data_IF_568528300252
#
_entry.id   IF_568528300252
#
_cell.length_a   1.000
_cell.length_b   1.000
_cell.length_c   1.000
_cell.angle_alpha   90.00
_cell.angle_beta   90.00
_cell.angle_gamma   90.00
#
_symmetry.space_group_name_H-M   'P 1'
#
loop_
_entity.id
_entity.type
_entity.pdbx_description
1 polymer ?
#
# COMPACT_ATOMS: atom_id res chain seq x y z
N UNK A 1 12.76 -40.35 -51.23
CA UNK A 1 13.23 -39.36 -50.84
C UNK A 1 11.37 -38.01 -51.11
N UNK A 2 10.94 -37.91 -52.50
CA UNK A 2 10.02 -37.10 -52.48
C UNK A 2 8.31 -37.35 -51.85
N UNK A 3 8.21 -38.65 -51.22
CA UNK A 3 7.09 -38.53 -50.38
C UNK A 3 7.04 -38.60 -49.09
N UNK A 4 8.48 -38.43 -48.12
CA UNK A 4 9.07 -38.45 -47.21
C UNK A 4 8.66 -36.97 -46.87
N UNK A 5 9.55 -35.84 -47.53
CA UNK A 5 9.57 -34.76 -47.45
C UNK A 5 8.23 -33.96 -47.45
N UNK A 6 7.16 -34.59 -48.37
CA UNK A 6 5.85 -33.96 -48.56
C UNK A 6 5.01 -34.30 -47.39
N UNK A 7 4.87 -35.51 -46.56
CA UNK A 7 4.22 -35.29 -44.78
C UNK A 7 5.39 -34.63 -43.98
N UNK A 8 6.78 -34.67 -44.13
CA UNK A 8 7.33 -33.32 -43.10
C UNK A 8 6.29 -31.76 -43.43
N UNK A 9 6.13 -31.61 -44.34
CA UNK A 9 5.73 -29.99 -44.66
C UNK A 9 4.82 -29.77 -44.59
N UNK A 10 3.55 -30.96 -44.24
CA UNK A 10 2.54 -31.07 -44.49
C UNK A 10 1.96 -31.28 -42.53
N UNK A 11 2.67 -31.99 -42.16
CA UNK A 11 2.81 -32.29 -40.42
C UNK A 11 2.96 -31.08 -39.89
N UNK A 12 4.52 -30.38 -40.35
CA UNK A 12 4.66 -28.45 -39.59
C UNK A 12 3.76 -27.66 -40.23
N UNK A 13 2.85 -27.35 -41.37
CA UNK A 13 2.40 -26.38 -41.53
C UNK A 13 0.53 -26.66 -40.72
N UNK A 14 0.05 -28.17 -40.39
CA UNK A 14 -0.78 -28.03 -39.74
C UNK A 14 -0.24 -27.80 -38.15
N UNK A 15 0.84 -28.07 -37.91
CA UNK A 15 1.22 -27.68 -35.97
C UNK A 15 1.29 -26.09 -36.09
N UNK A 16 1.61 -25.29 -36.91
CA UNK A 16 1.85 -23.93 -37.50
C UNK A 16 0.33 -22.97 -37.15
N UNK A 17 -0.85 -23.43 -37.80
CA UNK A 17 -1.87 -23.31 -37.91
C UNK A 17 -2.68 -23.71 -37.17
N UNK A 18 -2.38 -24.93 -36.29
CA UNK A 18 -3.06 -25.21 -35.18
C UNK A 18 -2.80 -24.20 -33.55
N UNK A 19 -1.61 -23.80 -33.41
CA UNK A 19 -1.00 -22.94 -32.74
C UNK A 19 -1.22 -21.45 -32.92
N UNK A 20 -1.98 -21.42 -33.78
CA UNK A 20 -3.26 -19.70 -34.11
C UNK A 20 -4.25 -19.72 -33.27
N UNK A 21 -4.78 -20.48 -32.88
CA UNK A 21 -6.26 -20.39 -31.79
C UNK A 21 -5.63 -20.99 -30.29
N UNK A 22 -5.50 -20.18 -29.49
CA UNK A 22 -6.23 -19.51 -28.72
C UNK A 22 -5.13 -18.68 -27.91
N UNK A 23 -4.23 -17.82 -28.31
CA UNK A 23 -4.51 -16.87 -27.75
C UNK A 23 -5.15 -15.57 -27.93
N UNK A 24 -6.16 -15.47 -27.62
CA UNK A 24 -7.25 -14.38 -27.84
C UNK A 24 -6.74 -13.34 -26.62
N UNK A 25 -6.20 -12.24 -27.46
CA UNK A 25 -5.73 -11.06 -26.56
C UNK A 25 -6.85 -11.08 -25.89
N UNK A 26 -6.55 -11.49 -24.63
CA UNK A 26 -7.37 -10.77 -23.71
C UNK A 26 -7.00 -9.33 -23.60
N UNK A 27 -8.13 -8.66 -24.49
CA UNK A 27 -8.16 -7.21 -24.64
C UNK A 27 -8.15 -6.78 -23.23
N UNK A 28 -6.99 -6.26 -22.73
CA UNK A 28 -7.55 -5.38 -21.75
C UNK A 28 -7.88 -4.32 -22.13
N UNK A 29 -9.07 -4.26 -20.93
CA UNK A 29 -9.95 -3.32 -21.65
C UNK A 29 -9.30 -1.91 -21.24
N UNK A 30 -9.71 -1.07 -22.45
CA UNK A 30 -9.26 -0.03 -22.47
C UNK A 30 -8.94 1.03 -20.67
N UNK A 31 -7.77 1.49 -20.41
CA UNK A 31 -7.61 2.41 -19.07
C UNK A 31 -9.02 3.55 -19.52
N UNK A 32 -9.78 3.34 -17.89
CA UNK A 32 -10.46 4.64 -18.10
C UNK A 32 -9.77 5.65 -18.08
N UNK A 33 -10.07 6.45 -19.10
CA UNK A 33 -9.65 7.75 -18.99
C UNK A 33 -10.58 8.69 -18.61
N UNK A 34 -10.02 10.20 -18.37
CA UNK A 34 -10.80 11.34 -17.19
C UNK A 34 -11.90 11.47 -18.41
N UNK A 35 -12.43 10.67 -19.49
CA UNK A 35 -13.58 11.41 -20.73
C UNK A 35 -14.49 10.43 -19.80
N UNK A 36 -13.87 8.65 -20.05
CA UNK A 36 -14.91 7.90 -19.38
C UNK A 36 -15.16 7.50 -17.96
N UNK A 37 -14.28 8.33 -17.18
CA UNK A 37 -14.53 8.52 -15.29
C UNK A 37 -15.82 9.61 -15.59
N UNK A 38 -15.72 11.00 -16.33
CA UNK A 38 -16.53 11.69 -16.19
C UNK A 38 -18.44 10.96 -16.59
N UNK A 39 -18.32 10.07 -17.49
CA UNK A 39 -19.40 9.67 -18.23
C UNK A 39 -19.78 8.86 -16.95
N UNK A 40 -18.88 8.03 -16.22
CA UNK A 40 -19.56 7.03 -15.29
C UNK A 40 -19.81 7.70 -13.92
N UNK A 41 -19.24 8.96 -13.59
CA UNK A 41 -19.72 10.25 -12.49
C UNK A 41 -21.32 10.06 -12.89
N UNK A 42 -21.38 10.86 -14.18
CA UNK A 42 -22.63 11.27 -14.54
C UNK A 42 -23.74 10.34 -14.31
N UNK A 43 -23.53 9.53 -14.58
CA UNK A 43 -24.87 8.14 -14.07
C UNK A 43 -24.72 7.60 -12.39
N UNK A 44 -23.59 7.79 -11.99
CA UNK A 44 -23.76 7.43 -10.74
C UNK A 44 -23.85 8.85 -9.96
N UNK A 45 -24.26 9.28 -9.43
CA UNK A 45 -24.16 10.74 -8.99
C UNK A 45 -24.12 10.58 -6.96
N UNK A 46 -23.23 11.07 -6.74
CA UNK A 46 -23.65 11.08 -5.18
C UNK A 46 -24.67 11.18 -4.04
N UNK A 47 -25.71 9.59 -3.74
CA UNK A 47 -26.18 10.06 -2.60
C UNK A 47 -26.15 10.29 -1.16
N UNK A 48 -27.08 10.97 -0.42
CA UNK A 48 -27.06 11.41 1.29
C UNK A 48 -26.85 9.99 1.72
N UNK A 49 -26.30 9.47 2.83
CA UNK A 49 -26.55 8.31 3.87
C UNK A 49 -27.64 7.48 3.28
N UNK A 50 -28.34 6.44 3.41
CA UNK A 50 -29.73 6.03 3.81
C UNK A 50 -29.08 4.64 4.61
N UNK A 51 -29.56 4.35 5.84
CA UNK A 51 -29.54 3.17 6.56
C UNK A 51 -30.21 1.99 4.98
N UNK A 52 -30.09 1.19 4.63
CA UNK A 52 -30.45 0.16 4.39
C UNK A 52 -29.83 -1.26 4.38
N UNK A 53 -30.72 -2.27 4.69
CA UNK A 53 -30.51 -4.17 3.96
C UNK A 53 -29.83 -3.98 3.08
N UNK A 54 -28.89 -4.97 2.78
CA UNK A 54 -28.18 -5.02 0.81
C UNK A 54 -28.77 -6.69 0.88
N UNK A 55 -28.53 -7.17 -0.44
CA UNK A 55 -28.14 -8.09 -1.53
C UNK A 55 -27.21 -9.02 -0.46
N UNK A 56 -27.18 -9.81 0.38
CA UNK A 56 -25.98 -10.70 0.74
C UNK A 56 -25.89 -12.12 0.17
N UNK A 57 -24.62 -12.53 0.23
CA UNK A 57 -24.05 -14.05 -0.22
C UNK A 57 -23.41 -14.71 0.73
N UNK A 58 -23.27 -15.56 1.24
CA UNK A 58 -22.38 -16.46 1.94
C UNK A 58 -21.43 -17.32 1.24
N UNK A 59 -20.10 -17.69 1.22
CA UNK A 59 -19.67 -18.71 -0.10
C UNK A 59 -18.08 -18.78 1.06
N UNK A 60 -17.74 -20.17 0.53
CA UNK A 60 -16.23 -20.24 0.85
C UNK A 60 -15.23 -19.60 0.07
N UNK A 61 -14.24 -18.78 0.12
CA UNK A 61 -13.73 -18.46 -0.64
C UNK A 61 -12.15 -19.30 -1.03
N UNK A 62 -11.95 -20.28 0.33
CA UNK A 62 -11.07 -21.25 -0.38
C UNK A 62 -11.65 -22.85 0.16
N UNK A 63 -11.34 -23.91 0.34
CA UNK A 63 -12.01 -24.79 0.37
C UNK A 63 -12.10 -25.04 1.84
N UNK A 64 -11.08 -25.34 2.04
CA UNK A 64 -10.77 -25.32 3.79
C UNK A 64 -10.79 -24.51 4.90
N UNK A 65 -12.07 -22.67 4.42
CA UNK A 65 -11.49 -21.86 4.83
C UNK A 65 -13.03 -22.04 5.41
N UNK A 66 -13.25 -21.22 6.64
CA UNK A 66 -14.47 -20.34 7.30
C UNK A 66 -15.31 -19.77 5.97
N UNK A 67 -16.67 -19.20 6.22
CA UNK A 67 -17.61 -19.07 5.51
C UNK A 67 -17.35 -17.40 5.38
N UNK A 68 -17.26 -16.45 4.33
CA UNK A 68 -17.28 -15.59 3.96
C UNK A 68 -18.49 -14.87 3.94
N UNK A 69 -19.35 -13.54 4.52
CA UNK A 69 -20.29 -12.88 4.51
C UNK A 69 -19.83 -11.74 3.00
N UNK A 70 -20.85 -11.84 2.00
CA UNK A 70 -20.31 -10.54 1.24
C UNK A 70 -21.76 -9.89 0.85
N UNK A 71 -22.02 -8.69 1.28
CA UNK A 71 -22.86 -7.89 1.47
C UNK A 71 -22.55 -6.33 0.49
N UNK A 72 -23.75 -5.80 -0.25
CA UNK A 72 -23.96 -4.63 -0.20
C UNK A 72 -24.81 -4.05 -0.25
N UNK A 73 -25.08 -3.24 1.18
CA UNK A 73 -25.76 -2.40 1.96
C UNK A 73 -26.49 -1.37 1.15
N UNK A 74 -27.44 -0.84 0.97
CA UNK A 74 -28.55 0.05 0.91
C UNK A 74 -28.45 0.11 -0.75
N UNK A 75 -28.16 -1.41 -1.42
CA UNK A 75 -28.62 -1.66 -2.99
C UNK A 75 -29.63 -0.85 -3.81
N UNK A 76 -30.99 -1.30 -3.33
CA UNK A 76 -32.16 -0.31 -3.54
C UNK A 76 -32.24 0.79 -3.74
N UNK A 77 -31.97 1.17 -1.84
CA UNK A 77 -32.09 2.93 -1.70
C UNK A 77 -30.90 3.72 -2.58
N UNK A 78 -29.69 3.23 -2.69
CA UNK A 78 -29.03 4.07 -3.45
C UNK A 78 -29.20 3.75 -5.12
N UNK A 79 -30.41 3.36 -5.64
CA UNK A 79 -30.55 3.22 -7.03
C UNK A 79 -29.73 1.89 -8.16
N UNK A 80 -28.95 1.18 -7.08
CA UNK A 80 -28.21 0.29 -7.56
C UNK A 80 -28.86 -0.86 -8.35
N UNK A 81 -29.98 -1.13 -8.03
CA UNK A 81 -30.79 -1.80 -8.56
C UNK A 81 -31.46 -1.53 -10.09
N UNK A 82 -31.69 -0.04 -10.54
CA UNK A 82 -31.47 0.21 -11.58
C UNK A 82 -30.99 0.11 -12.99
N UNK A 83 -29.27 -0.13 -12.42
CA UNK A 83 -28.45 -0.49 -13.74
C UNK A 83 -28.20 -1.70 -13.40
N UNK A 84 -28.01 -2.32 -12.49
CA UNK A 84 -27.29 -3.80 -11.87
C UNK A 84 -28.16 -4.45 -11.51
N UNK A 85 -27.60 -5.64 -11.41
CA UNK A 85 -28.11 -7.14 -11.12
C UNK A 85 -26.92 -7.27 -9.69
N UNK A 86 -27.78 -7.14 -8.47
CA UNK A 86 -27.19 -7.81 -7.20
C UNK A 86 -26.59 -8.62 -7.45
N UNK A 87 -27.07 -10.13 -7.59
CA UNK A 87 -26.28 -11.12 -7.40
C UNK A 87 -25.06 -11.35 -8.30
N UNK A 88 -24.97 -10.76 -9.48
CA UNK A 88 -23.91 -10.44 -10.61
C UNK A 88 -22.43 -9.83 -10.00
N UNK A 89 -22.82 -8.63 -8.93
CA UNK A 89 -22.08 -7.81 -8.47
C UNK A 89 -21.68 -8.92 -7.53
N UNK A 90 -22.38 -9.15 -6.43
CA UNK A 90 -21.54 -10.01 -4.98
C UNK A 90 -20.37 -11.07 -6.15
N UNK A 91 -20.89 -11.88 -7.20
CA UNK A 91 -20.46 -13.20 -7.80
C UNK A 91 -19.40 -12.77 -8.31
N UNK A 92 -18.79 -11.30 -8.91
CA UNK A 92 -17.81 -10.23 -9.49
C UNK A 92 -17.12 -10.24 -7.98
N UNK A 93 -17.41 -9.85 -6.95
CA UNK A 93 -16.78 -9.16 -6.09
C UNK A 93 -16.07 -10.69 -4.97
N UNK A 94 -16.49 -11.21 -5.18
CA UNK A 94 -16.21 -13.07 -4.79
C UNK A 94 -15.03 -13.52 -5.57
N UNK A 95 -15.13 -13.63 -6.77
CA UNK A 95 -14.14 -13.83 -7.93
C UNK A 95 -13.14 -12.77 -8.17
N UNK A 96 -13.15 -11.74 -8.16
CA UNK A 96 -11.82 -10.35 -7.54
C UNK A 96 -10.88 -11.27 -6.38
N UNK A 97 -12.33 -11.30 -5.05
CA UNK A 97 -11.49 -11.62 -3.87
C UNK A 97 -10.67 -12.69 -3.87
N UNK A 98 -11.22 -13.84 -4.54
CA UNK A 98 -10.35 -15.37 -4.92
C UNK A 98 -9.27 -15.32 -5.56
N UNK A 99 -9.31 -14.06 -6.53
CA UNK A 99 -7.81 -14.29 -7.75
C UNK A 99 -6.69 -12.91 -6.58
N UNK A 100 -7.09 -12.15 -6.20
CA UNK A 100 -6.30 -11.48 -5.41
C UNK A 100 -5.61 -12.47 -3.97
N UNK A 101 -6.43 -13.48 -3.62
CA UNK A 101 -6.30 -14.26 -2.18
C UNK A 101 -4.91 -15.43 -3.13
N UNK A 102 -5.66 -15.72 -4.29
CA UNK A 102 -4.59 -17.04 -4.80
C UNK A 102 -3.15 -16.25 -5.30
N UNK A 103 -3.18 -15.17 -6.04
CA UNK A 103 -2.10 -13.89 -6.00
C UNK A 103 -1.46 -13.65 -4.56
N UNK A 104 -1.79 -13.25 -3.79
CA UNK A 104 -1.48 -13.25 -2.50
C UNK A 104 -0.50 -14.46 -2.13
N UNK A 105 -1.03 -15.24 -2.34
CA UNK A 105 -0.60 -16.75 -1.84
C UNK A 105 0.65 -16.47 -2.58
N UNK A 106 0.66 -16.93 -3.55
CA UNK A 106 1.90 -17.04 -4.76
C UNK A 106 2.77 -16.01 -4.51
N UNK A 107 2.86 -14.53 -3.65
CA UNK A 107 3.73 -13.79 -3.83
C UNK A 107 4.36 -13.62 -2.18
N UNK A 108 3.60 -14.48 -1.19
CA UNK A 108 4.08 -14.69 -0.02
C UNK A 108 3.24 -16.04 0.06
N UNK A 109 4.47 -17.37 -0.08
CA UNK A 109 3.60 -18.56 0.62
C UNK A 109 3.65 -19.40 1.79
N UNK A 110 4.22 -18.49 2.53
CA UNK A 110 4.41 -18.31 3.94
C UNK A 110 3.08 -17.68 4.62
N UNK A 111 2.48 -16.73 3.94
CA UNK A 111 1.59 -16.41 4.68
C UNK A 111 0.13 -17.08 4.97
N UNK A 112 -0.17 -16.86 6.04
CA UNK A 112 -1.57 -17.50 6.62
C UNK A 112 -2.68 -16.81 5.34
N UNK A 113 -4.02 -17.67 5.26
CA UNK A 113 -4.78 -17.09 4.33
C UNK A 113 -5.54 -15.71 5.56
N UNK A 114 -6.25 -14.73 4.78
CA UNK A 114 -7.10 -13.63 5.97
C UNK A 114 -7.85 -14.15 5.92
N UNK A 115 -8.22 -13.77 7.46
CA UNK A 115 -8.83 -14.57 8.30
C UNK A 115 -10.95 -13.76 7.73
N UNK A 116 -10.90 -13.47 6.53
CA UNK A 116 -12.05 -12.85 6.07
C UNK A 116 -13.66 -13.47 6.42
N UNK A 117 -13.89 -12.93 7.29
CA UNK A 117 -15.38 -13.46 7.73
C UNK A 117 -16.60 -12.66 7.15
N UNK A 118 -16.37 -11.31 7.15
CA UNK A 118 -17.40 -10.37 6.08
C UNK A 118 -16.59 -9.50 4.98
N UNK A 119 -17.45 -9.27 4.25
CA UNK A 119 -16.80 -8.61 3.34
C UNK A 119 -18.06 -7.60 2.66
N UNK A 120 -18.00 -6.51 3.11
CA UNK A 120 -18.39 -5.12 2.73
C UNK A 120 -19.00 -4.06 1.87
N UNK A 121 -19.59 -4.04 0.68
CA UNK A 121 -19.03 -3.39 -0.66
C UNK A 121 -20.27 -2.01 -0.34
N UNK A 122 -19.36 -1.41 0.60
CA UNK A 122 -19.70 0.28 1.07
C UNK A 122 -19.96 0.99 0.19
N UNK A 123 -20.72 2.36 -0.41
CA UNK A 123 -20.46 2.69 -1.25
C UNK A 123 -20.75 4.47 -0.67
N UNK A 124 -20.66 4.47 1.02
CA UNK A 124 -20.36 5.39 1.61
C UNK A 124 -19.16 5.28 2.75
N UNK A 125 -18.73 6.73 3.04
CA UNK A 125 -17.69 6.96 4.56
C UNK A 125 -18.60 6.74 5.69
N UNK A 126 -18.29 6.12 6.74
CA UNK A 126 -19.12 5.54 7.99
C UNK A 126 -17.83 6.22 8.96
N UNK A 127 -18.02 6.87 9.69
CA UNK A 127 -17.15 7.37 11.38
C UNK A 127 -16.13 5.92 11.57
N UNK A 128 -16.21 4.63 10.89
CA UNK A 128 -15.73 3.75 11.10
C UNK A 128 -14.81 2.98 9.90
N UNK A 129 -14.71 4.20 8.90
CA UNK A 129 -13.12 3.93 7.91
C UNK A 129 -12.13 4.49 8.35
N UNK A 130 -11.95 4.06 10.00
CA UNK A 130 -10.74 4.97 10.59
C UNK A 130 -9.84 3.65 10.38
N UNK A 131 -8.42 4.07 11.07
CA UNK A 131 -7.14 3.36 11.00
C UNK A 131 -7.37 2.44 12.21
N UNK A 132 -7.51 1.38 11.48
CA UNK A 132 -7.95 -0.03 12.71
C UNK A 132 -8.78 -1.00 12.39
N UNK A 133 -9.27 -0.63 11.46
CA UNK A 133 -11.04 -2.11 11.14
C UNK A 133 -10.75 -3.39 10.69
N UNK A 134 -11.53 -4.22 11.21
CA UNK A 134 -11.32 -5.73 10.35
C UNK A 134 -11.90 -5.63 8.91
N UNK A 135 -11.19 -5.61 8.03
CA UNK A 135 -12.32 -5.89 6.75
C UNK A 135 -13.15 -4.77 6.24
N UNK A 136 -12.97 -3.27 5.96
CA UNK A 136 -13.84 -2.07 5.70
C UNK A 136 -13.05 -1.64 4.59
N UNK A 137 -13.21 -1.89 3.21
CA UNK A 137 -11.49 -1.56 2.15
C UNK A 137 -12.54 -1.27 1.51
N UNK A 138 -12.28 -0.18 0.90
CA UNK A 138 -12.62 0.66 -0.07
C UNK A 138 -12.29 0.26 -1.58
N UNK A 139 -12.35 -1.06 -2.70
CA UNK A 139 -11.49 -1.56 -3.26
C UNK A 139 -11.51 -0.64 -4.34
N UNK A 140 -10.62 -0.68 -4.95
CA UNK A 140 -10.53 -0.26 -6.83
C UNK A 140 -11.16 0.59 -7.15
N UNK A 141 -11.55 1.78 -5.91
CA UNK A 141 -12.38 2.68 -6.25
C UNK A 141 -11.89 4.04 -6.04
N UNK A 142 -12.62 5.02 -7.35
CA UNK A 142 -12.71 6.36 -7.82
C UNK A 142 -13.30 7.14 -6.67
N UNK A 143 -12.90 7.23 -5.74
CA UNK A 143 -13.31 8.60 -4.63
C UNK A 143 -14.09 9.48 -5.52
N UNK A 144 -15.21 9.50 -5.19
CA UNK A 144 -16.21 10.82 -6.25
C UNK A 144 -16.44 12.28 -5.43
N UNK A 145 -17.09 11.76 -4.10
CA UNK A 145 -17.31 12.58 -3.14
C UNK A 145 -16.71 11.74 -1.76
N UNK A 146 -16.96 12.79 -0.67
CA UNK A 146 -16.27 12.23 0.90
C UNK A 146 -16.86 10.69 1.58
N UNK A 147 -18.34 10.74 1.00
CA UNK A 147 -19.15 9.72 0.94
C UNK A 147 -19.75 9.13 -0.39
N UNK A 148 -19.46 9.31 -1.44
CA UNK A 148 -19.38 8.32 -2.56
C UNK A 148 -17.91 7.64 -3.60
N UNK A 149 -18.18 6.38 -3.57
CA UNK A 149 -16.94 5.83 -4.53
C UNK A 149 -17.62 5.19 -5.70
N UNK A 150 -16.87 4.87 -6.71
CA UNK A 150 -16.93 4.39 -8.29
C UNK A 150 -15.83 2.74 -7.89
N UNK A 151 -16.63 1.81 -7.78
CA UNK A 151 -15.91 0.77 -7.85
C UNK A 151 -15.29 -0.04 -9.65
N UNK A 152 -14.22 0.19 -10.13
CA UNK A 152 -13.42 0.08 -11.40
C UNK A 152 -12.74 -0.59 -11.06
N UNK A 153 -12.19 -1.84 -11.76
CA UNK A 153 -11.03 -2.21 -11.47
C UNK A 153 -10.44 -2.08 -12.19
N UNK A 154 -10.48 -1.63 -13.44
CA UNK A 154 -9.80 -0.77 -14.57
C UNK A 154 -8.71 0.28 -14.57
N UNK A 155 -9.01 0.48 -13.27
CA UNK A 155 -8.30 2.23 -12.96
C UNK A 155 -6.97 1.38 -12.56
N UNK A 156 -7.03 0.22 -11.12
CA UNK A 156 -5.86 -0.22 -10.14
C UNK A 156 -5.69 -1.48 -10.41
N UNK A 157 -6.26 -2.34 -11.28
CA UNK A 157 -6.22 -3.48 -11.50
C UNK A 157 -6.34 -4.98 -10.30
N UNK A 158 -6.85 -4.48 -9.56
CA UNK A 158 -7.16 -5.00 -8.12
C UNK A 158 -5.90 -4.99 -7.38
N UNK A 159 -4.97 -4.18 -7.58
CA UNK A 159 -3.49 -3.65 -6.56
C UNK A 159 -4.27 -3.11 -4.76
N UNK A 160 -5.45 -2.94 -5.19
CA UNK A 160 -6.09 -2.45 -3.46
C UNK A 160 -6.52 -3.78 -3.25
N UNK A 161 -7.05 -4.69 -4.03
CA UNK A 161 -8.09 -5.73 -2.99
C UNK A 161 -6.46 -6.12 -2.71
N UNK A 162 -5.74 -6.59 -3.10
CA UNK A 162 -4.30 -7.30 -2.91
C UNK A 162 -3.69 -6.58 -1.40
N UNK A 163 -3.55 -5.00 -1.63
CA UNK A 163 -2.97 -4.48 -0.48
C UNK A 163 -3.72 -4.61 0.48
N UNK A 164 -5.32 -4.24 0.73
CA UNK A 164 -6.34 -4.27 1.71
C UNK A 164 -6.40 -6.08 2.33
N UNK A 165 -6.03 -7.16 1.34
CA UNK A 165 -5.82 -7.96 1.87
C UNK A 165 -4.57 -8.05 2.23
N UNK A 166 -3.60 -8.06 1.95
CA UNK A 166 -2.58 -8.10 3.01
C UNK A 166 -2.24 -7.61 4.04
N UNK A 167 -2.73 -6.55 4.55
CA UNK A 167 -3.09 -5.77 5.89
C UNK A 167 -4.05 -6.57 6.77
N UNK A 168 -4.87 -7.54 6.12
CA UNK A 168 -5.57 -9.07 7.25
C UNK A 168 -4.70 -9.91 7.43
N UNK A 169 -3.49 -10.11 6.89
CA UNK A 169 -2.36 -11.53 7.31
C UNK A 169 -1.56 -10.55 8.49
N UNK A 170 -1.64 -9.29 8.39
CA UNK A 170 -0.73 -8.52 9.37
C UNK A 170 -0.99 -9.04 11.42
N UNK A 171 0.18 -9.46 11.95
CA UNK A 171 0.46 -9.79 13.33
C UNK A 171 0.13 -7.99 14.08
N UNK A 172 0.14 -6.90 13.71
CA UNK A 172 0.10 -5.76 14.24
C UNK A 172 0.37 -4.25 13.09
N UNK A 173 -0.74 -4.04 13.54
CA UNK A 173 -0.84 -2.54 12.31
C UNK A 173 -0.09 -0.90 12.44
N UNK A 174 0.65 -0.82 11.45
CA UNK A 174 1.22 0.18 11.47
C UNK A 174 1.91 1.12 10.30
N UNK A 175 2.56 2.07 10.70
CA UNK A 175 3.08 2.62 9.37
C UNK A 175 3.94 1.33 8.41
N UNK A 176 4.91 0.78 9.13
CA UNK A 176 5.39 -0.18 8.36
C UNK A 176 4.53 -1.07 7.32
N UNK A 177 3.20 -1.83 8.03
CA UNK A 177 2.59 -2.27 6.89
C UNK A 177 2.03 -1.76 5.71
N UNK A 178 1.12 -0.61 6.21
CA UNK A 178 1.32 0.22 4.71
C UNK A 178 1.90 0.16 3.91
N UNK A 179 3.45 0.35 4.21
CA UNK A 179 4.37 0.68 3.23
C UNK A 179 4.60 -1.04 2.91
N UNK A 180 4.64 -2.03 3.36
CA UNK A 180 4.78 -3.08 2.93
C UNK A 180 3.63 -3.65 1.74
N UNK A 181 2.40 -2.75 2.13
CA UNK A 181 1.26 -3.10 1.03
C UNK A 181 1.43 -2.17 0.06
N UNK A 182 2.06 -0.79 -0.14
CA UNK A 182 2.26 -0.20 -1.16
C UNK A 182 3.38 -1.11 -1.63
N UNK A 183 4.34 -1.85 -1.66
CA UNK A 183 5.33 -2.17 -2.00
C UNK A 183 4.72 -3.40 -3.03
N UNK A 184 3.19 -4.01 -2.52
CA UNK A 184 2.35 -4.94 -3.62
C UNK A 184 2.40 -3.56 -4.78
N UNK A 185 1.37 -2.81 -4.46
CA UNK A 185 1.26 -1.89 -5.33
C UNK A 185 1.93 -1.45 -6.88
N UNK A 186 3.66 -0.72 -6.02
CA UNK A 186 3.85 -0.24 -7.13
C UNK A 186 4.85 -1.84 -8.18
N UNK A 187 5.04 -2.98 -7.27
CA UNK A 187 4.96 -3.72 -8.08
C UNK A 187 4.16 -4.28 -9.47
N UNK A 188 2.58 -4.03 -9.02
CA UNK A 188 1.29 -4.38 -9.91
C UNK A 188 1.43 -3.32 -11.11
N UNK A 189 2.16 -2.12 -10.24
CA UNK A 189 2.47 -1.28 -11.54
C UNK A 189 3.10 0.30 -11.27
N UNK A 190 3.79 0.86 -11.83
CA UNK A 190 5.12 1.75 -11.64
C UNK A 190 4.52 2.89 -11.17
N UNK A 191 3.00 3.41 -12.03
CA UNK A 191 2.08 4.07 -11.62
C UNK A 191 2.01 4.54 -9.98
N UNK A 192 1.92 3.55 -9.49
CA UNK A 192 1.87 3.80 -7.98
C UNK A 192 2.65 4.48 -7.18
N UNK A 193 3.69 3.87 -7.79
CA UNK A 193 4.65 4.78 -7.25
C UNK A 193 4.88 6.22 -7.17
N UNK A 194 4.36 7.29 -7.75
CA UNK A 194 4.11 8.56 -8.17
C UNK A 194 3.20 8.48 -7.04
N UNK A 195 2.07 7.69 -6.74
CA UNK A 195 0.94 8.36 -6.24
C UNK A 195 1.61 8.20 -4.05
N UNK A 196 2.19 7.26 -4.27
CA UNK A 196 3.18 7.03 -3.12
C UNK A 196 4.59 6.91 -2.74
N UNK A 197 4.83 8.18 -3.18
CA UNK A 197 6.19 8.62 -3.24
C UNK A 197 6.74 8.45 -1.93
N UNK A 198 6.07 9.07 -1.26
CA UNK A 198 6.56 9.48 0.49
C UNK A 198 7.32 8.21 1.16
N UNK A 199 7.06 6.89 0.41
CA UNK A 199 7.42 6.01 1.25
C UNK A 199 8.29 5.47 0.36
N UNK A 200 8.65 6.09 -1.19
CA UNK A 200 9.97 5.20 -1.39
C UNK A 200 10.77 6.43 -2.43
N UNK A 201 10.62 7.70 -2.18
CA UNK A 201 11.22 8.65 -2.96
C UNK A 201 12.39 9.27 -2.34
N UNK A 202 13.08 8.96 -0.76
CA UNK A 202 14.43 9.09 -0.34
C UNK A 202 15.57 7.88 -1.16
N UNK A 203 14.95 6.73 -0.94
CA UNK A 203 15.13 5.19 -1.33
C UNK A 203 15.31 5.40 -2.86
N UNK A 204 14.46 5.87 -3.38
CA UNK A 204 15.12 5.87 -4.93
C UNK A 204 16.10 6.49 -5.44
N UNK A 205 15.97 7.92 -5.04
CA UNK A 205 16.65 9.47 -5.32
C UNK A 205 18.24 8.71 -5.06
N UNK A 206 18.34 8.21 -3.72
CA UNK A 206 20.03 7.98 -3.26
C UNK A 206 20.02 6.67 -4.26
N UNK A 207 19.45 5.47 -4.25
CA UNK A 207 20.04 4.74 -4.87
C UNK A 207 19.80 3.89 -6.43
N UNK A 208 19.07 4.62 -7.46
CA UNK A 208 18.67 4.76 -8.25
C UNK A 208 18.47 5.70 -9.55
N UNK A 209 17.93 6.30 -8.53
CA UNK A 209 17.16 7.90 -9.84
C UNK A 209 17.59 8.96 -9.18
N UNK A 210 18.69 9.73 -9.39
CA UNK A 210 19.25 10.90 -8.77
C UNK A 210 18.10 12.10 -8.99
N UNK A 211 17.66 12.34 -10.25
CA UNK A 211 17.26 13.36 -10.83
C UNK A 211 15.55 12.86 -10.31
N UNK A 212 15.10 11.89 -8.80
CA UNK A 212 13.69 11.64 -9.32
C UNK A 212 12.99 12.71 -8.43
N UNK A 213 13.61 13.35 -7.59
CA UNK A 213 12.67 14.86 -7.30
C UNK A 213 12.00 15.84 -8.53
N UNK A 214 12.91 16.12 -9.82
CA UNK A 214 12.75 17.04 -10.26
C UNK A 214 11.60 16.46 -11.73
N UNK A 215 11.32 14.55 -11.74
CA UNK A 215 10.44 13.74 -12.46
C UNK A 215 9.15 13.71 -11.35
N UNK A 216 9.09 13.84 -10.19
CA UNK A 216 7.86 14.06 -8.87
C UNK A 216 7.28 15.58 -9.45
N UNK A 217 8.25 16.47 -9.42
CA UNK A 217 7.95 18.09 -9.56
C UNK A 217 7.52 18.07 -10.59
N UNK A 218 8.22 17.59 -11.98
CA UNK A 218 6.69 17.95 -13.21
C UNK A 218 5.78 17.05 -13.38
N UNK A 219 5.86 15.65 -12.98
CA UNK A 219 4.42 14.80 -12.27
C UNK A 219 3.65 15.56 -11.37
N UNK A 220 3.68 16.20 -10.53
CA UNK A 220 2.77 16.78 -9.44
C UNK A 220 2.49 18.21 -9.70
N UNK A 221 3.09 18.81 -10.99
CA UNK A 221 2.94 20.32 -11.67
C UNK A 221 1.32 20.15 -12.89
N UNK A 222 1.58 18.82 -13.01
CA UNK A 222 0.10 18.64 -14.08
C UNK A 222 -1.00 19.11 -13.44
N UNK A 223 -1.23 19.80 -14.51
CA UNK A 223 -3.11 20.18 -14.39
C UNK A 223 -3.88 19.43 -13.85
N UNK A 224 -4.68 19.38 -12.56
CA UNK A 224 -5.56 18.75 -12.48
C UNK A 224 -6.96 19.67 -12.51
N UNK A 225 -8.28 19.31 -12.48
CA UNK A 225 -9.32 20.10 -12.52
C UNK A 225 -10.18 19.97 -11.04
N UNK A 226 -10.27 20.72 -10.25
CA UNK A 226 -10.85 20.84 -9.23
C UNK A 226 -12.35 20.71 -8.78
N UNK A 227 -12.90 21.15 -10.01
CA UNK A 227 -14.46 20.77 -10.26
C UNK A 227 -14.15 19.80 -11.50
N UNK A 228 -14.88 18.59 -11.56
CA UNK A 228 -15.32 17.63 -12.83
C UNK A 228 -16.56 18.33 -13.26
N UNK A 229 -16.72 18.91 -14.58
CA UNK A 229 -17.85 19.31 -14.93
C UNK A 229 -19.14 19.98 -14.40
N UNK A 230 -18.85 21.17 -13.87
CA UNK A 230 -20.64 21.95 -13.77
C UNK A 230 -21.19 21.75 -12.74
N UNK A 231 -20.76 20.80 -11.81
CA UNK A 231 -21.34 20.55 -10.63
C UNK A 231 -20.33 20.72 -9.45
N UNK A 232 -20.25 20.70 -8.46
CA UNK A 232 -19.82 20.31 -6.94
C UNK A 232 -19.08 19.12 -6.57
N UNK A 233 -18.62 18.32 -7.87
CA UNK A 233 -18.00 17.05 -7.55
C UNK A 233 -16.82 17.35 -7.81
N UNK A 234 -15.76 16.94 -6.26
CA UNK A 234 -14.53 16.83 -6.49
C UNK A 234 -13.83 15.27 -6.94
N UNK A 235 -13.21 15.34 -7.74
CA UNK A 235 -12.43 13.74 -8.01
C UNK A 235 -11.26 14.67 -7.46
N UNK A 236 -10.60 13.84 -6.04
CA UNK A 236 -9.52 13.80 -5.73
C UNK A 236 -8.09 13.47 -7.16
N UNK A 237 -7.02 14.75 -6.11
CA UNK A 237 -6.21 14.80 -7.47
C UNK A 237 -5.51 13.59 -8.02
N UNK A 238 -5.20 12.96 -6.81
CA UNK A 238 -4.75 11.54 -6.92
C UNK A 238 -5.37 11.01 -7.87
N UNK A 239 -6.05 10.28 -8.66
CA UNK A 239 -7.13 9.51 -9.46
C UNK A 239 -6.56 10.47 -10.91
N UNK A 240 -7.03 11.61 -10.28
CA UNK A 240 -6.72 12.28 -11.94
C UNK A 240 -5.38 12.39 -12.56
N UNK A 241 -4.55 12.91 -11.69
CA UNK A 241 -3.12 12.66 -12.14
C UNK A 241 -2.42 10.78 -12.55
N UNK A 242 -3.45 9.76 -11.62
CA UNK A 242 -3.03 8.33 -12.10
C UNK A 242 -3.83 8.11 -13.44
N UNK A 243 -5.04 8.90 -13.59
CA UNK A 243 -5.28 8.54 -15.07
C UNK A 243 -5.17 9.39 -16.38
N UNK A 244 -4.32 10.87 -15.73
CA UNK A 244 -3.33 11.26 -17.08
C UNK A 244 -2.23 10.16 -18.18
N UNK A 245 -2.49 10.47 -18.95
CA UNK A 245 -1.09 10.40 -19.77
C UNK A 245 0.26 10.61 -18.83
N UNK A 246 1.18 9.09 -18.66
CA UNK A 246 2.40 9.48 -17.73
C UNK A 246 3.51 9.76 -18.86
N UNK A 247 4.28 9.75 -18.92
CA UNK A 247 5.77 10.02 -19.74
C UNK A 247 6.77 8.25 -20.05
N UNK A 248 6.14 7.87 -21.15
CA UNK A 248 6.51 6.91 -21.14
C UNK A 248 8.40 6.16 -20.97
N UNK A 249 8.86 7.47 -20.99
CA UNK A 249 10.78 6.61 -20.51
C UNK A 249 10.38 7.44 -19.28
N UNK A 250 9.90 8.15 -18.42
CA UNK A 250 10.03 8.05 -17.04
C UNK A 250 9.23 6.96 -16.32
N UNK A 251 8.03 6.12 -17.01
CA UNK A 251 7.37 5.28 -16.57
C UNK A 251 8.26 3.79 -16.99
N UNK A 252 9.20 4.08 -17.38
CA UNK A 252 9.97 2.85 -17.92
C UNK A 252 11.30 2.97 -16.90
N UNK A 253 11.77 3.98 -16.59
CA UNK A 253 12.57 4.16 -15.40
C UNK A 253 12.64 3.87 -14.38
N UNK A 254 11.54 4.27 -13.66
CA UNK A 254 10.54 3.82 -12.41
C UNK A 254 10.36 2.28 -12.65
N UNK A 255 9.71 1.66 -13.39
CA UNK A 255 9.77 0.33 -13.96
C UNK A 255 11.22 -0.31 -13.49
N UNK A 256 11.96 -0.18 -14.54
CA UNK A 256 13.55 -0.79 -13.93
C UNK A 256 13.69 -0.50 -12.66
N UNK A 257 13.91 0.88 -12.03
CA UNK A 257 14.08 0.65 -10.62
C UNK A 257 13.09 -0.19 -9.54
N UNK A 258 11.86 -0.10 -9.66
CA UNK A 258 11.00 -1.07 -8.69
C UNK A 258 11.78 -2.79 -8.72
N UNK A 259 11.86 -3.20 -10.04
CA UNK A 259 12.82 -4.32 -10.50
C UNK A 259 13.66 -4.69 -9.12
N UNK A 260 14.95 -3.89 -9.92
CA UNK A 260 15.82 -3.12 -8.98
C UNK A 260 15.77 -3.39 -7.08
N UNK A 261 14.25 -2.72 -6.71
CA UNK A 261 14.27 -2.29 -5.52
C UNK A 261 13.57 -3.85 -4.32
N UNK A 262 13.00 -4.97 -5.87
CA UNK A 262 12.24 -6.25 -5.23
C UNK A 262 13.04 -7.22 -3.79
N UNK A 263 14.58 -7.03 -4.00
CA UNK A 263 15.48 -7.66 -2.80
C UNK A 263 14.92 -6.70 -1.52
N UNK A 264 14.82 -5.25 -1.35
CA UNK A 264 14.49 -4.18 -0.69
C UNK A 264 13.33 -4.76 -0.23
N UNK A 265 12.27 -4.69 -1.23
CA UNK A 265 11.11 -5.09 -0.72
C UNK A 265 10.42 -6.43 0.11
N UNK A 266 10.91 -7.23 -0.39
CA UNK A 266 11.46 -8.85 0.41
C UNK A 266 11.95 -8.71 1.49
N UNK A 267 13.09 -7.75 2.08
CA UNK A 267 13.49 -7.77 3.18
C UNK A 267 12.57 -6.87 4.22
N UNK A 268 11.82 -5.68 3.55
CA UNK A 268 10.90 -4.76 4.41
C UNK A 268 9.81 -5.96 4.85
N UNK A 269 9.36 -6.66 4.35
CA UNK A 269 8.03 -7.86 4.47
C UNK A 269 8.64 -8.63 5.78
N UNK A 270 10.12 -8.84 5.52
CA UNK A 270 10.56 -10.12 6.53
C UNK A 270 10.62 -8.76 7.49
N UNK A 271 11.21 -8.33 7.94
CA UNK A 271 11.62 -7.21 8.83
C UNK A 271 10.16 -6.54 9.75
N UNK A 272 9.08 -6.68 8.27
CA UNK A 272 8.05 -6.14 9.19
C UNK A 272 7.06 -7.70 10.22
N UNK A 273 7.31 -8.87 9.74
CA UNK A 273 7.16 -9.96 10.26
C UNK A 273 8.10 -10.49 11.44
N UNK A 274 8.73 -10.36 11.34
CA UNK A 274 9.82 -10.57 12.44
C UNK A 274 10.09 -9.60 13.55
N UNK A 275 9.84 -8.29 13.66
CA UNK A 275 9.66 -7.18 14.40
C UNK A 275 7.86 -6.35 14.11
N UNK A 276 7.08 -7.02 14.71
CA UNK A 276 5.96 -6.22 13.65
C UNK A 276 5.58 -4.68 14.64
N UNK A 277 6.18 -4.82 16.48
CA UNK A 277 5.80 -4.22 17.03
C UNK A 277 6.71 -3.06 17.31
N UNK A 278 8.24 -3.21 17.00
CA UNK A 278 9.29 -2.86 17.06
C UNK A 278 9.07 -1.79 15.59
N UNK A 279 8.73 -2.24 14.57
CA UNK A 279 8.63 -1.67 13.06
C UNK A 279 7.42 -0.62 13.20
N UNK A 280 6.43 -0.88 13.93
CA UNK A 280 4.87 0.40 14.10
C UNK A 280 5.64 1.30 14.77
N UNK A 281 6.57 0.88 15.94
CA UNK A 281 6.88 1.74 17.21
C UNK A 281 7.33 2.72 16.22
N UNK A 282 8.91 2.63 16.03
CA UNK A 282 9.88 3.00 15.07
C UNK A 282 9.34 4.29 13.60
N UNK A 283 8.23 3.27 13.61
CA UNK A 283 7.39 4.16 12.12
C UNK A 283 6.55 5.16 13.02
N UNK A 284 5.97 5.35 14.27
CA UNK A 284 5.29 6.43 15.16
C UNK A 284 6.14 7.19 15.85
N UNK A 285 7.48 6.44 16.46
CA UNK A 285 7.94 7.47 17.14
C UNK A 285 8.75 8.49 16.13
N UNK A 286 9.16 8.24 14.97
CA UNK A 286 10.17 8.82 14.26
C UNK A 286 8.89 9.57 12.64
N UNK A 287 7.71 9.13 12.86
CA UNK A 287 6.76 9.36 11.51
C UNK A 287 7.78 9.22 10.31
N UNK A 288 9.09 9.03 10.41
CA UNK A 288 9.36 8.51 9.26
C UNK A 288 8.74 6.95 8.48
N UNK A 289 7.63 7.44 7.03
CA UNK A 289 7.29 6.32 6.75
C UNK A 289 7.63 5.62 5.90
N UNK A 290 8.60 6.04 5.55
CA UNK A 290 9.80 4.88 4.11
C UNK A 290 10.53 4.14 5.75
N UNK A 291 11.17 4.81 6.78
CA UNK A 291 11.94 4.08 7.47
C UNK A 291 12.41 2.72 7.51
N UNK A 292 11.30 1.46 7.57
CA UNK A 292 11.86 0.30 7.28
C UNK A 292 12.13 -0.07 5.69
N UNK A 293 11.94 0.59 5.14
CA UNK A 293 12.81 0.59 3.57
C UNK A 293 14.15 1.21 3.55
N UNK A 294 14.42 2.26 4.13
CA UNK A 294 15.55 2.91 3.95
C UNK A 294 16.48 2.09 4.78
N UNK A 295 15.72 1.49 5.73
CA UNK A 295 16.51 0.36 6.77
C UNK A 295 17.04 -0.48 5.63
N UNK A 296 16.04 -1.24 5.43
CA UNK A 296 16.46 -2.67 4.64
C UNK A 296 17.25 -2.17 3.11
N UNK A 297 17.34 -0.98 2.64
CA UNK A 297 17.98 -0.37 1.56
C UNK A 297 19.58 -0.35 1.68
N UNK A 298 19.71 0.38 3.11
CA UNK A 298 21.39 0.26 3.94
C UNK A 298 22.26 -1.41 3.51
N UNK A 299 20.68 -2.12 4.44
CA UNK A 299 21.27 -3.90 4.54
C UNK A 299 21.88 -4.48 3.19
N UNK A 300 21.17 -4.31 2.07
CA UNK A 300 21.05 -4.76 1.04
C UNK A 300 21.87 -4.15 0.19
N UNK A 301 21.39 -2.61 -0.53
CA UNK A 301 22.54 -2.00 -1.30
C UNK A 301 23.95 -1.40 -0.99
N UNK A 302 25.09 -1.08 -1.52
CA UNK A 302 25.96 -0.90 -1.55
C UNK A 302 25.15 1.09 -1.34
N UNK A 303 25.94 1.64 -0.09
CA UNK A 303 25.75 2.96 0.33
C UNK A 303 26.03 4.19 -0.98
N UNK A 304 25.15 4.98 -0.98
CA UNK A 304 25.75 6.02 -2.34
C UNK A 304 26.99 6.82 -1.45
N UNK A 305 27.54 7.38 -2.82
CA UNK A 305 28.81 8.19 -2.49
C UNK A 305 28.60 9.02 -1.50
N UNK A 306 29.64 9.71 -0.74
CA UNK A 306 29.65 10.68 0.07
C UNK A 306 30.95 11.77 0.16
N UNK A 307 31.47 12.23 -0.31
CA UNK A 307 32.27 13.05 -0.09
C UNK A 307 32.17 14.13 1.17
N UNK A 308 32.75 14.12 2.49
CA UNK A 308 32.67 14.50 3.72
C UNK A 308 33.48 13.82 5.06
N UNK A 309 34.18 15.35 5.14
CA UNK A 309 34.91 15.09 6.38
C UNK A 309 34.49 14.34 7.35
N UNK A 310 34.89 13.41 8.24
CA UNK A 310 34.84 13.07 9.38
C UNK A 310 34.33 13.56 10.85
N UNK A 311 34.72 15.15 10.84
CA UNK A 311 34.03 16.09 11.73
C UNK A 311 32.65 16.19 11.56
N UNK A 312 32.51 16.85 10.15
CA UNK A 312 31.06 17.43 9.68
C UNK A 312 29.89 16.15 9.67
N UNK A 313 30.57 15.05 9.76
CA UNK A 313 30.22 13.47 9.72
C UNK A 313 29.41 13.14 10.84
N UNK A 314 30.27 13.47 11.90
CA UNK A 314 30.03 13.19 13.08
C UNK A 314 29.19 13.67 13.69
N UNK A 315 29.47 15.50 14.05
CA UNK A 315 27.80 16.40 13.68
C UNK A 315 26.74 16.15 13.12
N UNK A 316 26.92 15.88 12.02
CA UNK A 316 25.45 15.43 11.74
C UNK A 316 24.89 14.37 11.78
N UNK A 317 25.80 13.37 12.30
CA UNK A 317 24.72 11.80 13.05
C UNK A 317 24.52 12.32 14.35
N UNK A 318 24.96 12.94 15.32
CA UNK A 318 24.31 13.77 16.31
C UNK A 318 23.37 14.46 16.33
N UNK A 319 22.51 15.26 15.02
CA UNK A 319 21.62 16.10 14.70
C UNK A 319 20.81 14.81 14.23
N UNK A 320 20.74 13.93 13.60
CA UNK A 320 20.16 12.26 13.21
C UNK A 320 20.06 11.71 14.80
N UNK A 321 20.32 11.48 15.47
CA UNK A 321 20.87 11.08 16.86
C UNK A 321 19.89 11.39 17.78
N UNK A 322 19.86 12.91 17.69
CA UNK A 322 18.78 13.18 18.59
C UNK A 322 17.48 13.61 17.92
N UNK A 323 17.11 13.41 16.92
CA UNK A 323 15.72 13.61 16.37
C UNK A 323 15.47 11.84 16.37
N UNK A 324 16.58 11.08 15.93
CA UNK A 324 15.57 9.98 16.41
C UNK A 324 15.06 9.33 17.66
N UNK A 325 15.56 9.71 18.67
CA UNK A 325 15.27 9.27 20.36
C UNK A 325 14.43 10.25 21.03
N UNK A 326 13.85 11.51 20.12
CA UNK A 326 12.62 12.21 20.73
C UNK A 326 11.86 10.84 20.75
N UNK A 327 10.80 11.25 21.89
CA UNK A 327 9.35 10.74 22.48
C UNK A 327 8.09 11.09 22.10
N UNK A 328 8.09 12.36 22.42
CA UNK A 328 6.89 13.46 21.85
C UNK A 328 6.24 12.91 20.53
N UNK A 329 6.47 12.25 20.32
CA UNK A 329 5.47 11.84 19.20
C UNK A 329 4.66 10.89 19.33
N UNK A 330 5.27 9.70 20.27
CA UNK A 330 4.20 8.48 21.05
C UNK A 330 3.65 9.16 22.47
N UNK A 331 4.69 9.72 22.94
CA UNK A 331 4.07 10.68 24.59
C UNK A 331 2.95 11.69 24.17
N UNK A 332 2.83 12.62 23.37
CA UNK A 332 2.33 13.37 23.22
C UNK A 332 1.78 13.57 22.32
N UNK A 333 1.44 12.59 21.31
CA UNK A 333 0.62 12.68 19.95
C UNK A 333 0.87 13.66 19.00
N UNK A 334 2.28 14.16 18.95
CA UNK A 334 2.61 14.68 18.01
C UNK A 334 2.83 14.22 16.37
N UNK A 335 3.22 15.21 15.61
CA UNK A 335 3.46 14.43 14.05
C UNK A 335 4.10 14.64 13.44
N UNK A 336 5.90 14.54 13.98
CA UNK A 336 6.85 15.76 13.39
C UNK A 336 7.43 14.38 12.76
N UNK A 337 7.72 14.24 11.45
CA UNK A 337 8.72 13.79 10.73
C UNK A 337 10.49 13.92 10.97
N UNK A 338 10.66 13.08 11.99
CA UNK A 338 12.02 13.30 12.33
C UNK A 338 13.44 13.27 11.49
N UNK A 339 12.92 12.40 10.43
CA UNK A 339 14.08 12.41 9.46
C UNK A 339 14.38 13.52 8.64
N UNK A 340 12.77 14.00 8.14
CA UNK A 340 12.62 15.96 7.29
C UNK A 340 13.40 16.90 8.28
N UNK A 341 13.14 17.10 9.63
CA UNK A 341 13.54 17.67 10.72
C UNK A 341 15.27 17.67 11.09
N UNK A 342 15.61 15.98 10.83
CA UNK A 342 17.15 16.13 10.91
C UNK A 342 17.80 17.03 9.59
N UNK A 343 16.96 16.43 8.26
CA UNK A 343 17.93 16.61 6.76
C UNK A 343 17.90 18.46 6.72
N UNK A 344 16.53 18.83 7.45
CA UNK A 344 16.82 20.29 7.39
C UNK A 344 17.23 20.97 8.66
N UNK A 345 17.56 20.47 9.45
CA UNK A 345 18.42 21.01 10.92
C UNK A 345 20.13 21.33 9.97
N UNK A 346 20.21 20.15 9.11
CA UNK A 346 22.09 20.07 8.72
C UNK A 346 21.76 21.30 7.36
N UNK A 347 20.35 21.04 6.75
CA UNK A 347 20.82 22.28 5.51
C UNK A 347 21.35 23.86 6.11
N UNK A 348 20.59 24.23 7.06
CA UNK A 348 20.65 25.52 8.14
C UNK A 348 21.59 25.48 8.93
N UNK A 349 21.93 24.67 9.72
CA UNK A 349 23.11 24.58 10.35
C UNK A 349 24.04 24.16 10.25
N UNK A 350 24.52 23.09 9.28
CA UNK A 350 25.76 23.00 8.92
C UNK A 350 25.71 22.74 7.37
N UNK A 351 25.10 24.05 6.95
CA UNK A 351 24.97 24.53 5.18
C UNK A 351 25.19 23.33 4.73
N UNK A 352 24.74 22.27 4.67
CA UNK A 352 24.80 21.49 3.57
C UNK A 352 23.31 21.01 2.86
N UNK A 353 23.40 22.48 1.88
CA UNK A 353 22.34 22.51 0.72
C UNK A 353 22.17 21.18 -0.22
N UNK A 354 22.97 20.33 -0.63
CA UNK A 354 23.09 19.57 -1.81
C UNK A 354 22.07 18.49 -0.65
N UNK A 355 20.89 18.14 -1.48
CA UNK A 355 19.88 16.47 -1.13
C UNK A 355 20.62 15.75 -1.25
N UNK A 356 21.59 15.39 -2.24
CA UNK A 356 22.37 14.03 -2.70
C UNK A 356 23.18 13.77 -0.81
N UNK A 357 24.03 14.61 -0.56
CA UNK A 357 25.61 14.87 -0.05
C UNK A 357 24.23 14.41 1.64
N UNK A 358 23.33 15.11 1.78
CA UNK A 358 21.96 14.53 3.01
C UNK A 358 21.63 13.71 2.98
N UNK A 359 21.15 13.25 1.79
CA UNK A 359 20.36 11.50 1.96
C UNK A 359 21.50 10.60 2.31
N UNK A 360 22.99 11.06 2.28
CA UNK A 360 24.03 9.78 2.03
C UNK A 360 24.69 10.15 3.34
N UNK A 361 24.28 11.06 3.96
CA UNK A 361 24.80 10.84 5.69
C UNK A 361 23.68 10.51 6.36
N UNK A 362 22.15 10.81 5.66
CA UNK A 362 21.14 9.59 6.68
C UNK A 362 21.42 8.49 6.45
N UNK A 363 21.83 7.99 5.09
CA UNK A 363 21.96 6.37 4.76
C UNK A 363 23.29 5.53 5.47
N UNK A 364 23.90 6.27 5.91
CA UNK A 364 24.87 6.22 6.69
C UNK A 364 24.83 6.10 7.76
N UNK A 365 24.00 6.66 8.68
CA UNK A 365 23.57 6.92 10.50
C UNK A 365 22.53 5.23 9.96
N UNK A 366 21.52 5.52 9.49
CA UNK A 366 20.98 4.30 9.33
C UNK A 366 21.71 3.08 9.44
N UNK A 367 22.29 2.34 8.68
CA UNK A 367 23.78 1.95 8.82
C UNK A 367 24.21 1.39 9.83
N UNK A 368 24.83 2.64 10.44
CA UNK A 368 25.98 2.58 11.90
C UNK A 368 24.55 2.27 13.10
N UNK A 369 23.44 2.65 12.92
CA UNK A 369 22.66 2.62 13.80
C UNK A 369 21.90 1.46 14.29
N UNK A 370 21.23 0.41 12.85
CA UNK A 370 20.41 -0.51 12.49
C UNK A 370 21.34 -1.42 12.26
N UNK A 371 21.99 -1.75 11.45
CA UNK A 371 23.07 -3.24 10.69
C UNK A 371 24.30 -3.44 11.77
N UNK A 372 24.27 -4.02 12.53
CA UNK A 372 25.09 -5.03 13.16
C UNK A 372 25.98 -5.97 12.75
N UNK A 373 26.97 -6.61 13.40
CA UNK A 373 28.18 -7.31 12.90
C UNK A 373 27.80 -8.16 12.11
N UNK A 374 27.90 -9.08 10.76
CA UNK A 374 27.41 -9.81 10.18
C UNK A 374 26.21 -9.53 9.34
N UNK A 375 25.58 -8.12 9.44
CA UNK A 375 24.30 -7.63 8.35
C UNK A 375 22.81 -7.88 9.22
N UNK A 376 23.08 -8.99 10.34
CA UNK A 376 22.10 -8.73 11.44
C UNK A 376 21.18 -7.41 11.52
N UNK A 377 20.06 -7.49 11.04
CA UNK A 377 19.22 -5.88 11.90
C UNK A 377 18.89 -5.54 13.09
N UNK A 378 18.66 -4.98 13.84
CA UNK A 378 18.54 -4.81 15.34
C UNK A 378 17.84 -3.46 15.04
N UNK A 379 16.22 -3.90 15.38
CA UNK A 379 15.71 -2.65 15.53
C UNK A 379 15.55 -2.03 16.69
N UNK A 380 16.36 -0.82 17.04
CA UNK A 380 17.00 -0.73 17.92
C UNK A 380 15.81 0.52 18.39
N UNK A 381 14.30 0.39 19.99
CA UNK A 381 14.06 1.15 20.46
C UNK A 381 14.49 1.71 21.19
N UNK A 382 14.62 3.56 21.31
CA UNK A 382 14.86 4.26 22.11
C UNK A 382 15.15 4.40 23.64
N UNK A 383 13.43 3.83 24.29
CA UNK A 383 13.52 4.01 25.49
C UNK A 383 11.87 2.47 25.66
N UNK A 384 12.41 1.65 26.65
CA UNK A 384 11.73 0.56 26.39
C UNK A 384 10.13 0.67 27.61
N UNK A 385 10.51 1.78 27.95
CA UNK A 385 9.03 1.88 29.15
C UNK A 385 7.85 2.87 27.89
N UNK A 386 8.74 3.00 26.77
CA UNK A 386 7.54 3.96 26.54
C UNK A 386 7.49 2.61 24.98
N UNK A 387 7.92 2.20 24.70
CA UNK A 387 7.57 1.32 23.72
C UNK A 387 6.71 0.35 24.49
N UNK A 388 6.71 -0.27 25.56
CA UNK A 388 5.79 -0.91 26.49
C UNK A 388 4.12 -0.26 26.66
N UNK A 389 4.33 1.24 27.19
CA UNK A 389 2.95 1.89 26.68
C UNK A 389 2.47 1.73 25.32
N UNK A 390 3.32 2.11 24.45
CA UNK A 390 2.76 2.45 22.91
C UNK A 390 2.03 1.06 22.60
N UNK A 391 2.78 -0.10 23.28
CA UNK A 391 1.77 -1.27 23.04
C UNK A 391 0.74 -1.89 23.87
N UNK A 392 0.62 -1.19 25.15
CA UNK A 392 -0.38 -1.25 25.46
C UNK A 392 -1.75 -0.32 25.45
N UNK A 393 -1.39 1.14 25.07
CA UNK A 393 -2.42 2.10 24.37
C UNK A 393 -3.40 1.49 23.09
N UNK A 394 -2.03 0.73 22.00
CA UNK A 394 -2.98 0.22 20.86
C UNK A 394 -3.77 -0.69 21.33
N UNK A 395 -3.29 -2.21 22.25
CA UNK A 395 -4.28 -2.96 23.03
C UNK A 395 -5.40 -1.96 23.67
N UNK A 396 -4.98 -1.35 24.14
CA UNK A 396 -6.89 -0.37 24.79
C UNK A 396 -7.62 0.33 23.73
N UNK A 397 -6.97 1.35 22.55
CA UNK A 397 -7.72 1.32 21.69
C UNK A 397 -8.52 0.16 20.55
N UNK A 398 -7.82 -0.94 20.30
CA UNK A 398 -8.91 -2.35 20.21
C UNK A 398 -9.54 -2.75 20.72
N UNK A 399 -9.41 -2.78 22.17
CA UNK A 399 -10.47 -3.43 23.07
C UNK A 399 -11.71 -2.49 23.10
N UNK A 400 -11.29 -0.78 23.21
CA UNK A 400 -12.54 0.19 23.31
C UNK A 400 -13.16 -0.19 21.76
N UNK A 401 -12.66 -0.49 20.81
CA UNK A 401 -13.02 -0.41 19.59
C UNK A 401 -13.88 -1.90 19.16
N UNK A 402 -13.81 -3.08 20.05
CA UNK A 402 -14.34 -4.26 20.37
C UNK A 402 -15.77 -3.92 20.91
N UNK A 403 -15.42 -3.32 22.26
CA UNK A 403 -16.75 -2.75 23.32
C UNK A 403 -18.20 -1.54 22.25
N UNK A 404 -17.39 -1.53 21.16
CA UNK A 404 -18.73 -0.72 20.47
C UNK A 404 -19.70 -0.94 19.89
N UNK A 405 -20.99 -0.74 19.78
CA UNK A 405 -22.50 -1.11 20.06
C UNK A 405 -22.40 -1.17 18.22
N UNK A 406 -21.46 -0.39 17.83
CA UNK A 406 -21.92 0.13 16.10
C UNK A 406 -20.96 -1.29 15.60
N UNK A 407 -20.20 -2.10 15.82
CA UNK A 407 -19.60 -3.11 15.00
C UNK A 407 -20.21 -4.20 15.60
N UNK A 408 -19.88 -4.63 14.06
CA UNK A 408 -20.92 -6.23 13.96
C UNK A 408 -20.64 -7.35 14.61
N UNK A 409 -21.19 -8.26 15.13
CA UNK A 409 -20.82 -9.78 16.22
C UNK A 409 -19.33 -10.03 15.48
N UNK A 410 -19.01 -10.16 13.95
CA UNK A 410 -18.02 -10.47 13.16
C UNK A 410 -16.71 -9.51 13.48
N UNK A 411 -17.24 -8.42 13.35
CA UNK A 411 -15.96 -7.13 13.70
C UNK A 411 -15.68 -7.28 15.08
N UNK A 412 -16.59 -7.65 16.09
CA UNK A 412 -16.01 -7.85 17.51
C UNK A 412 -15.14 -9.10 17.92
N UNK A 413 -15.40 -9.93 17.13
CA UNK A 413 -14.87 -11.18 17.51
C UNK A 413 -13.10 -11.03 16.52
N UNK A 414 -12.98 -10.72 15.27
CA UNK A 414 -12.28 -10.02 15.19
C UNK A 414 -11.10 -9.41 16.15
N UNK A 415 -11.48 -7.95 16.32
CA UNK A 415 -11.49 -7.50 17.07
C UNK A 415 -10.60 -8.18 18.89
N UNK A 416 -11.08 -8.87 19.28
CA UNK A 416 -10.80 -9.73 20.41
C UNK A 416 -9.61 -10.60 19.99
N UNK A 417 -10.12 -11.72 18.27
CA UNK A 417 -8.82 -12.08 18.04
C UNK A 417 -7.50 -11.47 18.25
N UNK A 418 -7.62 -10.17 17.35
CA UNK A 418 -6.18 -9.27 17.51
C UNK A 418 -5.86 -8.92 18.79
N UNK A 419 -6.35 -8.56 20.11
CA UNK A 419 -6.22 -8.10 21.53
C UNK A 419 -5.50 -9.55 22.18
N UNK A 420 -5.85 -10.45 21.50
CA UNK A 420 -5.16 -12.04 21.84
C UNK A 420 -3.89 -12.09 21.53
N UNK A 421 -3.74 -11.75 19.92
CA UNK A 421 -2.38 -11.99 19.19
C UNK A 421 -1.68 -10.60 19.66
N UNK A 422 -1.75 -9.71 20.25
CA UNK A 422 -1.15 -8.75 20.56
C UNK A 422 -0.17 -9.42 21.70
N UNK A 423 1.09 -9.41 22.24
CA UNK A 423 1.62 -10.33 23.30
C UNK A 423 1.27 -8.77 23.98
N UNK A 424 1.31 -8.96 25.48
CA UNK A 424 1.37 -7.57 26.58
C UNK A 424 2.92 -7.18 26.53
N UNK A 425 4.03 -8.28 26.25
CA UNK A 425 5.46 -7.64 26.45
C UNK A 425 6.22 -8.31 25.27
N UNK A 426 7.01 -7.65 24.40
CA UNK A 426 7.87 -8.14 23.72
C UNK A 426 8.47 -9.98 24.10
N UNK A 427 8.51 -10.42 22.68
CA UNK A 427 9.40 -11.87 22.41
C UNK A 427 11.04 -11.81 23.33
N UNK A 428 11.40 -12.66 24.16
CA UNK A 428 12.53 -12.13 24.49
C UNK A 428 13.04 -13.00 23.37
#
# INVERSE_FOLDING_TARGET
MRKEVCNAVLVFFVFLTSLTFIIAPLQAKEPVGLGELNRLIQLHLPKKFQEGVGPSKKIKLLPESEETVFTIPGFETYGCGECHQAEQLLDRSIDRMRKSLGLLASIFPDLPPPPLKQFIIQSWADEWLRPGQFAHTTFDTIRIFPAAILVDSQVYGNATHLHESLHLTQPFLGIANELEAYGLNIRSDPKFLFLNFPYFADTLTAFFITDFPDILNRFFAREVKEAVLGEDLNVPREVQWFLMPFEVDTLNRVATAIEKLEPVLKEVSRLNREYPLESAYLGEQTRAVSLLLDIAAVKILPLPPLDLDSSALDEAFSILERQFNKLDNTRLGYRIDRKREALMTMSYHLRLKDSVTRLGIYFRFLKKRFIGVGGEVKLVVPDEKDFKLFVEEKRRDIAKMAGSPKLTPVEKEGALRMLESIPATRRD
#
